data_IF_388580223243
#
_entry.id   IF_388580223243
#
_cell.length_a   1.000
_cell.length_b   1.000
_cell.length_c   1.000
_cell.angle_alpha   90.00
_cell.angle_beta   90.00
_cell.angle_gamma   90.00
#
_symmetry.space_group_name_H-M   'P 1'
#
loop_
_entity.id
_entity.type
_entity.pdbx_description
1 polymer ?
#
# COMPACT_ATOMS: atom_id res chain seq x y z
N UNK A 1 6.44 7.64 -11.91
CA UNK A 1 7.16 8.51 -12.19
C UNK A 1 8.91 8.16 -12.06
N UNK A 2 8.71 7.07 -12.13
CA UNK A 2 10.20 6.33 -12.59
C UNK A 2 10.52 6.72 -13.89
N UNK A 3 9.57 6.04 -15.01
CA UNK A 3 9.69 6.19 -16.41
C UNK A 3 9.97 7.88 -16.34
N UNK A 4 9.17 8.30 -16.02
CA UNK A 4 9.44 10.24 -16.64
C UNK A 4 10.73 10.59 -16.33
N UNK A 5 11.45 10.31 -15.09
CA UNK A 5 12.92 10.62 -14.85
C UNK A 5 13.84 9.95 -15.12
N UNK A 6 13.63 8.62 -15.58
CA UNK A 6 15.25 7.49 -15.85
C UNK A 6 15.03 7.65 -17.41
N UNK A 7 13.29 7.81 -17.85
CA UNK A 7 13.63 7.70 -19.31
C UNK A 7 13.13 8.75 -20.39
N UNK A 8 13.77 9.92 -20.43
CA UNK A 8 12.51 11.11 -20.81
C UNK A 8 12.76 10.79 -22.10
N UNK A 9 13.21 10.41 -22.76
CA UNK A 9 12.76 10.49 -24.35
C UNK A 9 11.78 9.58 -24.32
N UNK A 10 11.63 8.09 -23.97
CA UNK A 10 10.52 7.76 -24.10
C UNK A 10 8.89 8.26 -24.40
N UNK A 11 7.71 8.08 -25.01
CA UNK A 11 6.73 8.30 -24.80
C UNK A 11 5.95 8.71 -23.30
N UNK A 12 5.37 9.13 -22.83
CA UNK A 12 4.27 9.52 -21.45
C UNK A 12 3.36 8.26 -22.11
N UNK A 13 2.90 7.56 -20.96
CA UNK A 13 1.41 6.80 -20.74
C UNK A 13 0.71 7.94 -21.78
N UNK A 14 -0.17 7.44 -22.37
CA UNK A 14 -1.37 8.55 -22.46
C UNK A 14 -2.30 8.24 -22.15
N UNK A 15 -3.17 9.33 -22.02
CA UNK A 15 -4.66 9.38 -21.04
C UNK A 15 -5.59 8.21 -21.38
N UNK A 16 -5.31 7.66 -22.54
CA UNK A 16 -5.98 6.42 -22.67
C UNK A 16 -6.20 5.43 -21.91
N UNK A 17 -3.98 4.87 -22.23
CA UNK A 17 -3.40 3.95 -21.46
C UNK A 17 -3.73 3.94 -20.30
N UNK A 18 -3.91 5.53 -20.06
CA UNK A 18 -3.96 5.25 -18.07
C UNK A 18 -5.16 4.99 -17.65
N UNK A 19 -6.41 4.97 -18.07
CA UNK A 19 -7.56 4.55 -18.31
C UNK A 19 -7.83 3.37 -17.71
N UNK A 20 -7.14 2.69 -18.99
CA UNK A 20 -6.78 0.91 -19.50
C UNK A 20 -6.57 0.59 -18.26
N UNK A 21 -5.26 0.85 -17.66
CA UNK A 21 -4.40 0.30 -16.38
C UNK A 21 -4.87 0.97 -14.58
N UNK A 22 -5.95 1.62 -14.79
CA UNK A 22 -6.69 2.38 -14.10
C UNK A 22 -8.07 0.79 -13.55
N UNK A 23 -8.54 0.89 -14.93
CA UNK A 23 -9.38 -0.22 -15.04
C UNK A 23 -8.85 -1.98 -14.93
N UNK A 24 -7.65 -2.08 -15.44
CA UNK A 24 -7.06 -3.56 -15.27
C UNK A 24 -7.41 -3.54 -13.57
N UNK A 25 -6.35 -2.38 -12.61
CA UNK A 25 -6.03 -2.30 -11.24
C UNK A 25 -7.66 -2.63 -10.26
N UNK A 26 -8.73 -2.00 -10.99
CA UNK A 26 -9.98 -2.23 -10.38
C UNK A 26 -10.38 -3.67 -11.00
N UNK A 27 -10.34 -4.03 -11.98
CA UNK A 27 -11.03 -5.72 -11.96
C UNK A 27 -9.76 -6.62 -11.13
N UNK A 28 -8.19 -6.40 -11.05
CA UNK A 28 -7.77 -7.37 -10.38
C UNK A 28 -8.09 -7.38 -8.76
N UNK A 29 -8.25 -5.89 -8.26
CA UNK A 29 -8.92 -5.56 -6.84
C UNK A 29 -9.83 -6.38 -6.78
N UNK A 30 -10.86 -6.37 -7.10
CA UNK A 30 -12.02 -6.84 -7.20
C UNK A 30 -12.08 -8.72 -7.15
N UNK A 31 -11.16 -8.85 -8.49
CA UNK A 31 -10.81 -10.44 -7.87
C UNK A 31 -10.31 -10.97 -7.13
N UNK A 32 -9.34 -9.96 -6.47
CA UNK A 32 -8.14 -10.53 -5.53
C UNK A 32 -9.79 -10.54 -3.99
N UNK A 33 -10.46 -9.38 -3.99
CA UNK A 33 -11.30 -9.58 -2.84
C UNK A 33 -12.69 -10.51 -2.99
N UNK A 34 -12.61 -10.80 -4.19
CA UNK A 34 -14.26 -11.79 -4.28
C UNK A 34 -14.31 -13.11 -3.78
N UNK A 35 -12.95 -13.46 -3.32
CA UNK A 35 -12.80 -14.99 -2.26
C UNK A 35 -13.55 -14.49 -0.77
N UNK A 36 -13.04 -12.97 -0.56
CA UNK A 36 -13.34 -13.22 0.95
C UNK A 36 -14.42 -12.85 1.47
N UNK A 37 -15.30 -11.90 0.03
CA UNK A 37 -16.46 -11.82 0.53
C UNK A 37 -17.48 -12.35 -0.02
N UNK A 38 -17.09 -13.52 -0.79
CA UNK A 38 -17.87 -14.83 -0.99
C UNK A 38 -17.97 -15.87 0.00
N UNK A 39 -17.01 -16.16 0.95
CA UNK A 39 -17.11 -16.81 2.25
C UNK A 39 -17.22 -15.94 2.96
N UNK A 40 -17.87 -15.33 3.20
CA UNK A 40 -18.52 -14.10 4.41
C UNK A 40 -19.49 -14.73 4.77
N UNK A 41 -19.84 -15.27 6.24
CA UNK A 41 -21.31 -15.66 6.55
C UNK A 41 -21.17 -14.47 7.96
N UNK A 42 -22.87 -15.19 8.24
CA UNK A 42 -23.91 -14.20 9.53
C UNK A 42 -23.68 -15.46 10.34
N UNK A 43 -23.23 -15.29 11.52
CA UNK A 43 -23.51 -16.39 12.84
C UNK A 43 -24.15 -15.62 13.64
N UNK A 44 -25.36 -16.15 14.25
CA UNK A 44 -25.78 -16.12 16.11
C UNK A 44 -25.28 -16.79 16.75
N UNK A 45 -24.23 -15.87 17.54
CA UNK A 45 -24.02 -16.15 18.52
C UNK A 45 -24.66 -15.31 19.83
N UNK A 46 -24.44 -16.31 21.39
CA UNK A 46 -25.77 -15.91 22.20
C UNK A 46 -25.06 -14.41 22.57
N UNK A 47 -26.38 -13.64 21.81
CA UNK A 47 -26.60 -12.11 22.34
C UNK A 47 -25.84 -11.28 21.28
N UNK A 48 -25.31 -12.27 20.29
CA UNK A 48 -24.81 -11.45 19.19
C UNK A 48 -25.05 -11.50 17.60
N UNK A 49 -24.84 -11.09 16.86
CA UNK A 49 -24.80 -11.48 15.33
C UNK A 49 -23.48 -10.96 14.97
N UNK A 50 -22.27 -12.01 14.74
CA UNK A 50 -21.52 -11.65 14.10
C UNK A 50 -21.00 -11.88 12.75
N UNK A 51 -20.05 -11.18 11.61
CA UNK A 51 -19.78 -11.35 10.31
C UNK A 51 -18.47 -12.51 10.58
N UNK A 52 -18.21 -13.12 10.10
CA UNK A 52 -17.18 -14.26 10.01
C UNK A 52 -16.41 -14.66 8.57
N UNK A 53 -15.61 -15.07 8.29
CA UNK A 53 -15.00 -15.59 7.16
C UNK A 53 -14.92 -16.84 7.19
N UNK A 54 -15.79 -17.88 6.88
CA UNK A 54 -15.14 -19.32 6.66
C UNK A 54 -15.22 -20.66 5.75
N UNK A 55 -13.78 -20.29 5.91
CA UNK A 55 -13.22 -21.04 4.73
C UNK A 55 -13.76 -22.50 4.52
N UNK A 56 -14.07 -23.03 3.07
CA UNK A 56 -14.27 -24.10 3.26
C UNK A 56 -13.38 -25.04 3.75
N UNK A 57 -14.02 -26.07 5.31
CA UNK A 57 -12.69 -26.87 5.55
C UNK A 57 -12.40 -27.96 5.22
N UNK A 58 -10.80 -28.52 5.55
CA UNK A 58 -10.64 -29.91 5.25
C UNK A 58 -9.78 -29.96 6.23
N UNK A 59 -10.11 -30.58 7.78
CA UNK A 59 -8.96 -30.41 9.23
C UNK A 59 -7.81 -29.54 8.94
N UNK A 60 -7.50 -28.32 8.32
CA UNK A 60 -5.77 -28.10 8.48
C UNK A 60 -5.93 -26.43 8.18
N UNK A 61 -7.03 -26.00 8.04
CA UNK A 61 -6.84 -24.38 7.51
C UNK A 61 -6.10 -23.96 6.51
N UNK A 62 -5.76 -24.79 5.29
CA UNK A 62 -5.04 -24.20 4.62
C UNK A 62 -5.26 -23.74 3.52
N UNK A 63 -6.30 -23.44 3.55
CA UNK A 63 -7.31 -22.70 2.12
C UNK A 63 -6.90 -20.73 3.05
N UNK A 64 -7.36 -20.51 3.97
CA UNK A 64 -7.69 -19.06 4.77
C UNK A 64 -6.34 -18.86 5.12
N UNK A 65 -5.59 -19.41 5.77
CA UNK A 65 -3.90 -19.57 5.55
C UNK A 65 -2.95 -19.19 4.25
N UNK A 66 -3.12 -19.85 3.36
CA UNK A 66 -2.92 -19.88 2.22
C UNK A 66 -3.09 -17.69 1.58
N UNK A 67 -4.23 -18.39 1.63
CA UNK A 67 -5.22 -16.91 0.80
C UNK A 67 -4.87 -15.52 1.48
N UNK A 68 -5.07 -15.52 3.00
CA UNK A 68 -4.04 -14.41 3.87
C UNK A 68 -2.62 -13.86 3.68
N UNK A 69 -1.53 -14.75 3.79
CA UNK A 69 -0.11 -14.76 3.28
C UNK A 69 0.15 -14.49 1.74
N UNK A 70 -0.80 -15.11 0.54
CA UNK A 70 -1.05 -14.64 -0.62
C UNK A 70 -1.39 -12.68 -0.62
N UNK A 71 -2.49 -12.81 -0.29
CA UNK A 71 -2.87 -11.48 -0.42
C UNK A 71 -1.71 -10.44 0.80
N UNK A 72 -1.94 -10.77 1.58
CA UNK A 72 -0.52 -9.73 2.53
C UNK A 72 0.84 -9.42 1.45
N UNK A 73 1.15 -10.44 0.86
CA UNK A 73 2.54 -10.08 -0.12
C UNK A 73 1.62 -9.89 -1.35
N UNK A 74 1.22 -9.88 -1.83
CA UNK A 74 0.67 -9.21 -3.07
C UNK A 74 -0.16 -7.43 -2.91
N UNK A 75 -0.38 -7.49 -1.75
CA UNK A 75 -1.16 -6.00 -1.13
C UNK A 75 -0.42 -5.46 -0.67
N UNK A 76 0.72 -5.85 -0.10
CA UNK A 76 1.79 -5.20 0.86
C UNK A 76 2.62 -4.87 0.58
N UNK A 77 3.47 -6.42 0.61
CA UNK A 77 5.05 -6.45 0.66
C UNK A 77 5.50 -5.95 -0.98
N UNK A 78 4.86 -7.06 -1.93
CA UNK A 78 5.29 -6.78 -3.44
C UNK A 78 4.76 -5.07 -4.01
N UNK A 79 4.20 -4.69 -3.62
CA UNK A 79 3.92 -3.15 -4.22
C UNK A 79 4.86 -2.43 -3.45
N UNK A 80 5.00 -2.55 -2.03
CA UNK A 80 6.27 -1.47 -1.10
C UNK A 80 7.76 -2.07 -1.96
N UNK A 81 8.00 -3.02 -2.01
CA UNK A 81 9.27 -3.70 -2.83
C UNK A 81 9.46 -2.78 -3.96
N UNK A 82 8.52 -2.94 -4.90
CA UNK A 82 8.48 -2.56 -6.41
C UNK A 82 8.69 -1.02 -6.35
N UNK A 83 7.73 0.08 -5.52
CA UNK A 83 7.91 1.03 -5.27
C UNK A 83 9.17 1.77 -4.56
N UNK A 84 9.53 0.96 -3.72
CA UNK A 84 10.65 1.02 -2.82
C UNK A 84 12.12 1.26 -3.75
N UNK A 85 12.26 0.56 -4.76
CA UNK A 85 13.28 -0.34 -5.67
C UNK A 85 13.13 1.13 -6.91
N UNK A 86 11.99 1.25 -7.20
CA UNK A 86 11.79 2.40 -8.24
C UNK A 86 12.23 3.85 -7.55
N UNK A 87 11.78 3.68 -6.32
CA UNK A 87 12.36 5.18 -5.97
C UNK A 87 13.54 5.50 -5.31
N UNK A 88 14.29 4.37 -4.87
CA UNK A 88 15.83 4.22 -4.61
C UNK A 88 16.91 4.82 -5.90
N UNK A 89 16.52 4.02 -7.21
CA UNK A 89 17.07 4.27 -8.35
C UNK A 89 16.66 5.25 -8.54
N UNK A 90 15.69 6.15 -9.09
CA UNK A 90 15.04 7.81 -8.68
C UNK A 90 16.13 8.76 -8.11
N UNK A 91 16.01 8.22 -6.75
CA UNK A 91 17.03 8.90 -5.65
C UNK A 91 18.23 8.83 -6.33
N UNK A 92 18.98 7.66 -5.91
CA UNK A 92 20.18 7.55 -7.10
C UNK A 92 20.66 8.82 -8.00
N UNK A 93 19.82 8.65 -9.10
CA UNK A 93 19.65 9.43 -10.54
C UNK A 93 19.40 10.79 -10.29
N UNK A 94 18.91 11.13 -9.21
CA UNK A 94 18.31 12.53 -9.11
C UNK A 94 19.61 13.31 -8.28
N UNK A 95 19.92 12.56 -7.35
CA UNK A 95 21.34 13.28 -6.76
C UNK A 95 22.69 12.58 -7.15
N UNK A 96 23.12 11.47 -7.83
CA UNK A 96 24.43 12.05 -9.14
C UNK A 96 24.59 12.40 -9.93
N UNK A 97 23.22 13.34 -10.60
CA UNK A 97 23.20 14.05 -11.81
C UNK A 97 23.21 15.35 -11.48
N UNK A 98 24.58 15.69 -10.52
CA UNK A 98 25.04 16.77 -10.40
C UNK A 98 25.93 17.53 -11.38
N UNK A 99 25.47 17.39 -12.81
CA UNK A 99 26.08 17.86 -14.14
C UNK A 99 27.47 18.85 -13.92
N UNK A 100 28.73 19.08 -13.98
CA UNK A 100 29.87 20.09 -13.93
C UNK A 100 29.54 20.53 -15.02
N UNK A 101 29.26 22.44 -14.64
CA UNK A 101 29.18 22.72 -15.83
C UNK A 101 27.89 23.64 -16.73
N UNK A 102 27.02 23.20 -15.94
CA UNK A 102 25.60 23.84 -16.95
C UNK A 102 24.63 24.92 -16.08
N UNK A 103 25.34 25.72 -15.76
CA UNK A 103 24.77 27.09 -14.87
C UNK A 103 23.51 27.56 -15.55
N UNK A 104 22.43 26.54 -15.92
CA UNK A 104 21.47 27.27 -16.32
C UNK A 104 20.68 27.27 -14.77
N UNK A 105 19.98 28.13 -14.50
CA UNK A 105 18.89 28.11 -13.16
C UNK A 105 17.86 27.63 -13.60
N UNK A 106 17.10 27.51 -14.94
CA UNK A 106 16.68 26.81 -15.26
C UNK A 106 16.62 24.97 -14.98
N UNK A 107 17.83 24.52 -15.43
CA UNK A 107 17.82 22.93 -15.17
C UNK A 107 17.53 22.75 -13.50
N UNK A 108 18.78 23.94 -12.61
CA UNK A 108 18.34 23.23 -10.94
C UNK A 108 17.12 23.60 -10.58
N UNK A 109 15.85 24.28 -11.39
CA UNK A 109 14.62 24.31 -10.55
C UNK A 109 14.20 22.98 -11.47
N UNK A 110 13.87 22.78 -12.53
CA UNK A 110 13.71 21.52 -12.84
C UNK A 110 14.28 20.41 -11.98
N UNK A 111 15.60 20.32 -11.35
CA UNK A 111 15.43 18.82 -10.98
C UNK A 111 15.09 19.25 -9.33
N UNK A 112 15.18 20.32 -8.71
CA UNK A 112 14.65 20.56 -7.37
C UNK A 112 13.01 20.39 -7.22
N UNK A 113 12.50 20.99 -8.35
CA UNK A 113 11.18 20.05 -8.37
C UNK A 113 10.87 18.76 -7.86
N UNK A 114 11.74 18.25 -9.66
CA UNK A 114 11.61 17.05 -9.32
C UNK A 114 11.54 16.04 -8.40
N UNK A 115 12.94 16.49 -7.56
CA UNK A 115 13.37 16.10 -5.97
C UNK A 115 11.82 16.33 -5.25
N UNK A 116 11.52 17.49 -5.26
CA UNK A 116 10.03 17.67 -4.15
C UNK A 116 9.32 16.59 -4.49
N UNK A 117 8.69 16.44 -5.54
CA UNK A 117 7.31 15.38 -5.96
C UNK A 117 8.18 14.06 -5.47
N UNK A 118 9.46 13.29 -5.50
CA UNK A 118 9.82 12.06 -5.62
C UNK A 118 9.67 12.06 -3.75
N UNK A 119 10.53 13.27 -3.01
CA UNK A 119 10.28 13.36 -1.50
C UNK A 119 8.96 13.10 -0.96
N UNK A 120 7.84 13.81 -1.54
CA UNK A 120 6.41 13.55 -1.48
C UNK A 120 5.97 12.58 -1.62
N UNK A 121 5.75 11.20 -2.64
CA UNK A 121 5.79 10.03 -2.58
C UNK A 121 6.36 9.16 -2.05
N UNK A 122 7.78 9.17 -1.34
CA UNK A 122 8.46 8.48 -0.38
C UNK A 122 7.94 9.22 1.10
N UNK A 123 6.97 9.71 1.37
CA UNK A 123 6.45 10.18 2.70
C UNK A 123 5.14 9.42 2.42
N UNK A 124 4.71 9.55 1.07
CA UNK A 124 3.23 8.82 0.74
C UNK A 124 3.66 7.25 1.40
N UNK A 125 4.44 6.75 0.73
CA UNK A 125 5.30 5.45 0.58
C UNK A 125 5.43 5.10 2.07
N UNK A 126 6.24 5.52 3.20
CA UNK A 126 6.47 5.12 4.16
C UNK A 126 5.10 5.32 4.73
N UNK A 127 4.19 6.49 5.17
CA UNK A 127 3.05 6.60 5.64
C UNK A 127 2.06 5.34 5.63
N UNK A 128 2.21 4.88 4.54
CA UNK A 128 0.84 3.68 3.80
C UNK A 128 1.51 2.44 4.79
N UNK A 129 3.07 1.86 4.91
CA UNK A 129 3.78 1.12 5.09
C UNK A 129 3.76 0.86 6.57
N UNK A 130 3.88 2.23 7.59
CA UNK A 130 3.67 2.60 8.55
C UNK A 130 2.36 1.96 9.27
N UNK A 131 1.35 2.82 8.79
CA UNK A 131 0.16 2.46 9.47
C UNK A 131 -0.25 1.37 8.76
N UNK A 132 -0.17 0.38 7.76
CA UNK A 132 -0.70 -1.23 7.73
C UNK A 132 0.22 -2.22 8.14
N UNK A 133 1.31 -1.77 8.57
CA UNK A 133 2.60 -3.37 8.94
C UNK A 133 1.57 -3.80 10.36
N UNK A 134 1.07 -2.94 11.41
CA UNK A 134 0.60 -3.38 12.32
C UNK A 134 -0.43 -4.17 12.38
N UNK A 135 -1.50 -3.93 11.07
CA UNK A 135 -2.36 -4.36 10.45
C UNK A 135 -2.14 -5.58 10.43
N UNK A 136 -0.85 -6.16 9.32
CA UNK A 136 -0.61 -7.39 8.59
C UNK A 136 0.13 -8.30 9.86
N UNK A 137 1.18 -7.36 10.81
CA UNK A 137 1.15 -8.97 11.78
C UNK A 137 0.25 -9.16 13.21
N UNK A 138 -0.44 -8.21 12.86
CA UNK A 138 -2.12 -8.97 13.69
C UNK A 138 -2.69 -9.67 13.08
N UNK A 139 -2.82 -9.62 11.92
CA UNK A 139 -3.85 -10.78 11.19
C UNK A 139 -2.76 -12.17 11.19
N UNK A 140 -1.57 -12.01 10.90
CA UNK A 140 -0.28 -12.47 10.45
C UNK A 140 -0.40 -13.79 12.03
N UNK A 141 -0.25 -12.94 13.18
CA UNK A 141 0.16 -13.85 14.71
C UNK A 141 -1.15 -14.64 15.08
N UNK A 142 -2.36 -14.36 14.40
CA UNK A 142 -3.53 -14.83 15.02
C UNK A 142 -3.18 -16.23 14.41
N UNK A 143 -2.39 -16.61 12.97
CA UNK A 143 -2.10 -17.99 12.70
C UNK A 143 -1.19 -18.81 13.46
N UNK A 144 -0.66 -18.06 13.95
CA UNK A 144 0.59 -19.01 14.76
C UNK A 144 0.54 -18.52 16.25
N UNK A 145 -0.38 -18.04 17.40
CA UNK A 145 -0.54 -17.82 18.75
C UNK A 145 -1.60 -17.42 18.61
N UNK A 146 -2.89 -18.23 18.13
CA UNK A 146 -4.57 -18.23 18.71
C UNK A 146 -4.58 -17.94 19.85
N UNK A 147 -4.35 -18.43 21.12
CA UNK A 147 -4.45 -18.41 21.76
C UNK A 147 -4.17 -16.98 22.48
N UNK A 148 -3.63 -16.17 22.19
CA UNK A 148 -3.61 -14.31 22.38
C UNK A 148 -4.49 -13.54 22.12
N UNK A 149 -5.39 -14.14 21.44
CA UNK A 149 -6.97 -13.56 20.86
C UNK A 149 -8.02 -14.13 21.56
N UNK A 150 -7.58 -14.87 22.34
CA UNK A 150 -8.63 -15.54 23.37
C UNK A 150 -8.71 -14.14 24.73
N UNK A 151 -7.72 -13.53 24.87
CA UNK A 151 -7.55 -12.32 26.23
C UNK A 151 -8.83 -10.84 25.68
N UNK A 152 -9.36 -10.88 26.72
CA UNK A 152 -9.85 -9.91 26.91
C UNK A 152 -9.58 -8.45 26.43
N UNK A 153 -8.19 -7.76 26.39
CA UNK A 153 -7.77 -6.73 25.94
C UNK A 153 -7.72 -7.00 24.66
N UNK A 154 -7.60 -8.26 23.46
CA UNK A 154 -7.42 -8.08 21.96
C UNK A 154 -8.71 -7.10 21.33
N UNK A 155 -9.42 -7.29 22.04
CA UNK A 155 -10.43 -6.05 21.20
C UNK A 155 -10.25 -4.77 21.06
N UNK A 156 -9.20 -4.15 22.25
CA UNK A 156 -8.82 -3.12 22.12
C UNK A 156 -7.45 -3.24 21.57
N UNK A 157 -6.57 -3.86 21.17
CA UNK A 157 -5.57 -4.13 20.39
C UNK A 157 -6.17 -3.74 18.86
N UNK A 158 -7.09 -4.61 18.70
CA UNK A 158 -7.72 -4.88 17.28
C UNK A 158 -8.52 -3.47 16.55
N UNK A 159 -8.90 -2.64 17.74
CA UNK A 159 -9.47 -1.38 17.55
C UNK A 159 -8.38 -0.47 17.22
N UNK A 160 -7.15 -0.45 18.08
CA UNK A 160 -6.16 0.64 17.52
C UNK A 160 -5.44 0.37 16.39
N UNK A 161 -5.47 -0.98 16.15
CA UNK A 161 -4.91 -1.72 15.05
C UNK A 161 -5.64 -1.40 13.49
N UNK A 162 -6.58 -1.30 13.68
CA UNK A 162 -8.12 -0.93 12.66
C UNK A 162 -7.41 0.96 12.56
N UNK A 163 -8.00 1.79 13.50
CA UNK A 163 -7.51 2.95 13.32
C UNK A 163 -6.80 3.68 12.92
N UNK A 164 -5.20 2.99 13.23
CA UNK A 164 -3.91 3.43 12.65
C UNK A 164 -3.83 2.64 11.04
N UNK A 165 -4.56 1.55 10.36
CA UNK A 165 -4.24 1.41 9.37
C UNK A 165 -6.19 2.08 8.31
N UNK A 166 -6.60 2.47 9.09
CA UNK A 166 -7.61 3.17 8.08
C UNK A 166 -7.50 5.28 8.67
N UNK A 167 -6.15 5.57 8.50
CA UNK A 167 -5.95 6.66 8.92
C UNK A 167 -5.04 6.65 7.65
N UNK A 168 -4.48 5.70 7.29
CA UNK A 168 -3.61 5.88 6.39
C UNK A 168 -3.98 6.78 4.98
N UNK A 169 -5.71 6.56 4.70
CA UNK A 169 -6.52 7.32 3.76
C UNK A 169 -6.49 9.17 4.00
N UNK A 170 -6.49 9.37 5.46
CA UNK A 170 -6.43 10.91 5.58
C UNK A 170 -5.01 11.83 5.35
N UNK A 171 -3.94 11.04 5.39
CA UNK A 171 -2.34 11.36 4.89
C UNK A 171 -1.81 12.09 3.88
N UNK A 172 -2.73 11.10 3.22
CA UNK A 172 -2.80 11.84 1.45
C UNK A 172 -2.52 12.89 1.19
N UNK A 173 -3.42 13.58 0.75
CA UNK A 173 -3.78 15.34 1.14
C UNK A 173 -2.82 16.45 2.07
N UNK A 174 -3.06 15.64 3.00
CA UNK A 174 -2.22 16.74 4.12
C UNK A 174 -0.72 16.44 3.38
N UNK A 175 -0.31 15.77 3.09
CA UNK A 175 1.46 15.66 2.93
C UNK A 175 1.28 16.04 1.42
N UNK A 176 0.46 16.33 0.63
CA UNK A 176 0.17 17.00 -0.75
C UNK A 176 -0.05 18.21 -0.49
N UNK A 177 -1.05 19.32 0.47
CA UNK A 177 -0.74 20.44 0.75
C UNK A 177 0.62 20.81 1.51
N UNK A 178 1.52 19.97 2.14
CA UNK A 178 2.36 20.46 3.16
C UNK A 178 3.77 20.56 1.76
N UNK A 179 3.78 19.81 0.82
CA UNK A 179 4.92 19.61 0.08
C UNK A 179 4.59 19.89 -1.28
N UNK A 180 3.74 20.56 -1.89
CA UNK A 180 3.54 20.90 -3.32
C UNK A 180 2.70 22.28 -2.97
N UNK A 181 3.66 23.45 -3.35
CA UNK A 181 3.68 24.73 -3.41
C UNK A 181 2.27 25.23 -4.69
N UNK A 182 1.70 24.03 -5.57
CA UNK A 182 1.01 24.75 -6.65
C UNK A 182 -0.47 23.94 -5.80
N UNK A 183 -0.43 23.49 -4.76
CA UNK A 183 -1.79 23.14 -3.67
C UNK A 183 -1.92 24.06 -2.73
#
# INVERSE_FOLDING_TARGET
RYMAIIHPLQPRLSATATKVVIGIIWLLASLLAFPQGYYSVMEELPGRLVCLVEWPEHSTNVYGKTYHFCMTILIYFLPLLVIGCAYTVVGITLWASEIPGDNSDRYHEQVSAKRKVVKMMILVVCTFALCWLPYHIYFTLQYFNPEWYLQKFIQQVYLAIMWLAMSSTMYNPIIYCCLNDRW
#
